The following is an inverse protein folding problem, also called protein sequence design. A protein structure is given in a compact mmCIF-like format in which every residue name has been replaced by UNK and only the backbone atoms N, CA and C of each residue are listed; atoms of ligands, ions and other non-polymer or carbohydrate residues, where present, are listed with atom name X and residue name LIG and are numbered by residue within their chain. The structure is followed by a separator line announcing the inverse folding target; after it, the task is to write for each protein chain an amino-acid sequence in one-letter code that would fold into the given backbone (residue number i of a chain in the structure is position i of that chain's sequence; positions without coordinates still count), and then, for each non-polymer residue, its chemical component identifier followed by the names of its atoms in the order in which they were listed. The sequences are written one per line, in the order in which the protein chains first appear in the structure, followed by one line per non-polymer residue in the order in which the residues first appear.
data_IF_353174273562
#
_entry.id   IF_353174273562
#
_cell.length_a   1.000
_cell.length_b   1.000
_cell.length_c   1.000
_cell.angle_alpha   90.00
_cell.angle_beta   90.00
_cell.angle_gamma   90.00
#
_symmetry.space_group_name_H-M   'P 1'
#
loop_
_entity.id
_entity.type
_entity.pdbx_description
1 polymer ?
#
# COMPACT_ATOMS: atom_id res chain seq x y z
N UNK A 1 -63.04 -15.39 -4.83
CA UNK A 1 -62.48 -14.72 -4.13
C UNK A 1 -60.75 -15.12 -4.15
N UNK A 2 -59.94 -15.25 -5.10
CA UNK A 2 -58.63 -15.89 -5.19
C UNK A 2 -57.60 -15.51 -5.24
N UNK A 3 -57.52 -13.63 -4.93
CA UNK A 3 -56.32 -12.65 -4.78
C UNK A 3 -55.33 -13.14 -3.85
N UNK A 4 -55.96 -13.12 -2.70
CA UNK A 4 -54.82 -13.05 -1.42
C UNK A 4 -53.74 -14.41 -1.49
N UNK A 5 -54.10 -15.55 -1.41
CA UNK A 5 -53.39 -16.35 -1.65
C UNK A 5 -52.32 -16.81 -2.88
N UNK A 6 -53.28 -16.19 -3.88
CA UNK A 6 -51.99 -16.13 -5.19
C UNK A 6 -51.32 -14.86 -5.15
N UNK A 7 -51.21 -13.72 -4.47
CA UNK A 7 -50.32 -12.57 -4.46
C UNK A 7 -49.05 -12.93 -3.69
N UNK A 8 -49.52 -13.70 -2.34
CA UNK A 8 -49.06 -14.41 -1.23
C UNK A 8 -48.03 -15.61 -1.52
N UNK A 9 -48.35 -16.29 -2.66
CA UNK A 9 -47.24 -17.36 -3.85
C UNK A 9 -46.40 -16.37 -4.24
N UNK A 10 -46.46 -15.30 -5.06
CA UNK A 10 -46.12 -14.77 -5.84
C UNK A 10 -44.92 -14.27 -5.07
N UNK A 11 -45.29 -13.32 -4.27
CA UNK A 11 -44.71 -12.92 -3.06
C UNK A 11 -43.29 -13.95 -2.66
N UNK A 12 -43.28 -14.82 -1.86
CA UNK A 12 -42.85 -15.67 -1.29
C UNK A 12 -41.95 -16.21 -2.58
N UNK A 13 -42.38 -16.39 -3.91
CA UNK A 13 -41.24 -17.23 -4.93
C UNK A 13 -40.13 -15.53 -5.18
N UNK A 14 -41.24 -14.17 -5.50
CA UNK A 14 -39.89 -13.23 -5.76
C UNK A 14 -38.70 -12.86 -4.10
N UNK A 15 -39.13 -13.17 -3.12
CA UNK A 15 -38.62 -13.66 -2.25
C UNK A 15 -37.54 -13.70 -2.19
N UNK A 16 -37.40 -15.27 -2.71
CA UNK A 16 -36.66 -16.73 -2.66
C UNK A 16 -35.67 -16.34 -4.12
N UNK A 17 -36.61 -16.16 -4.82
CA UNK A 17 -35.57 -15.58 -6.14
C UNK A 17 -34.48 -14.39 -5.86
N UNK A 18 -35.10 -13.49 -5.15
CA UNK A 18 -34.11 -12.09 -4.81
C UNK A 18 -33.21 -12.68 -3.22
N UNK A 19 -33.11 -13.76 -2.88
CA UNK A 19 -32.16 -13.96 -1.66
C UNK A 19 -31.45 -15.23 -2.79
N UNK A 20 -31.51 -15.94 -3.58
CA UNK A 20 -30.79 -16.60 -4.38
C UNK A 20 -29.76 -15.60 -5.14
N UNK A 21 -30.18 -14.72 -5.88
CA UNK A 21 -29.98 -13.70 -6.53
C UNK A 21 -28.38 -12.66 -5.83
N UNK A 22 -29.25 -12.36 -4.48
CA UNK A 22 -28.28 -12.04 -2.65
C UNK A 22 -27.56 -12.82 -2.95
N UNK A 23 -27.50 -14.22 -2.61
CA UNK A 23 -26.32 -14.85 -2.32
C UNK A 23 -25.39 -15.50 -3.52
N UNK A 24 -25.88 -15.22 -4.66
CA UNK A 24 -25.15 -15.54 -5.82
C UNK A 24 -24.04 -13.81 -6.06
N UNK A 25 -24.72 -13.09 -5.58
CA UNK A 25 -24.04 -11.57 -5.70
C UNK A 25 -23.02 -11.44 -4.67
N UNK A 26 -23.02 -12.46 -3.75
CA UNK A 26 -22.31 -12.05 -2.08
C UNK A 26 -21.06 -13.34 -2.83
N UNK A 27 -21.46 -14.13 -2.79
CA UNK A 27 -20.16 -15.37 -3.71
C UNK A 27 -19.35 -14.51 -4.52
N UNK A 28 -20.25 -13.90 -5.02
CA UNK A 28 -19.03 -13.06 -6.72
C UNK A 28 -18.11 -12.47 -6.50
N UNK A 29 -18.56 -11.19 -5.34
CA UNK A 29 -17.42 -10.66 -4.31
C UNK A 29 -16.71 -11.48 -3.99
N UNK A 30 -17.34 -12.20 -3.40
CA UNK A 30 -16.39 -12.64 -2.13
C UNK A 30 -15.25 -13.49 -2.84
N UNK A 31 -15.68 -14.26 -4.12
CA UNK A 31 -14.05 -14.83 -5.29
C UNK A 31 -13.51 -13.39 -5.55
N UNK A 32 -14.12 -12.09 -5.84
CA UNK A 32 -13.38 -11.15 -6.51
C UNK A 32 -12.19 -10.67 -4.87
N UNK A 33 -12.59 -10.84 -4.04
CA UNK A 33 -11.81 -9.96 -3.22
C UNK A 33 -10.86 -11.27 -2.68
N UNK A 34 -11.20 -12.68 -2.48
CA UNK A 34 -9.98 -13.64 -2.53
C UNK A 34 -8.83 -13.36 -3.84
N UNK A 35 -9.51 -13.14 -5.04
CA UNK A 35 -8.65 -13.51 -6.10
C UNK A 35 -7.61 -11.72 -6.04
N UNK A 36 -8.31 -10.53 -5.57
CA UNK A 36 -7.68 -9.78 -5.27
C UNK A 36 -6.54 -9.78 -3.88
N UNK A 37 -7.04 -10.09 -2.82
CA UNK A 37 -5.51 -10.85 -2.04
C UNK A 37 -4.73 -11.97 -2.58
N UNK A 38 -4.68 -12.31 -2.91
CA UNK A 38 -3.82 -13.59 -3.69
C UNK A 38 -2.67 -12.58 -4.83
N UNK A 39 -3.82 -12.20 -5.43
CA UNK A 39 -2.60 -11.12 -6.12
C UNK A 39 -2.02 -9.84 -5.62
N UNK A 40 -2.43 -9.74 -4.83
CA UNK A 40 -2.18 -8.50 -3.57
C UNK A 40 -0.47 -9.68 -2.85
N UNK A 41 -0.60 -10.91 -2.55
CA UNK A 41 0.40 -11.54 -1.78
C UNK A 41 1.33 -11.80 -2.95
N UNK A 42 1.14 -12.07 -4.11
CA UNK A 42 1.93 -12.77 -5.28
C UNK A 42 2.76 -10.90 -5.11
N UNK A 43 2.15 -10.14 -5.38
CA UNK A 43 2.96 -8.82 -6.02
C UNK A 43 3.87 -8.38 -4.11
N UNK A 44 3.30 -8.51 -3.36
CA UNK A 44 4.37 -8.35 -1.81
C UNK A 44 5.52 -9.56 -1.91
N UNK A 45 5.22 -10.96 -2.41
CA UNK A 45 6.25 -11.55 -2.50
C UNK A 45 7.54 -11.11 -3.70
N UNK A 46 6.88 -10.45 -4.41
CA UNK A 46 7.57 -10.32 -6.17
C UNK A 46 8.62 -8.72 -5.45
N UNK A 47 7.97 -7.85 -4.68
CA UNK A 47 8.41 -7.05 -3.92
C UNK A 47 9.68 -7.27 -3.00
N UNK A 48 9.58 -8.07 -2.40
CA UNK A 48 10.37 -8.13 -1.24
C UNK A 48 11.72 -9.36 -2.44
N UNK A 49 11.09 -10.09 -3.07
CA UNK A 49 12.74 -10.76 -4.00
C UNK A 49 12.88 -9.50 -4.85
N UNK A 50 12.59 -8.57 -4.84
CA UNK A 50 13.20 -7.46 -5.89
C UNK A 50 13.26 -7.29 -7.17
N UNK A 51 11.74 -8.42 -7.83
CA UNK A 51 11.67 -8.85 -8.48
C UNK A 51 10.70 -7.76 -9.54
N UNK A 52 9.54 -6.93 -8.43
CA UNK A 52 9.35 -5.62 -9.33
C UNK A 52 9.85 -5.07 -9.81
N UNK A 53 10.27 -5.15 -11.29
CA UNK A 53 10.60 -3.83 -12.00
C UNK A 53 9.13 -3.60 -12.82
N UNK A 54 8.77 -2.04 -11.28
CA UNK A 54 7.84 -1.11 -11.80
C UNK A 54 7.92 -0.77 -13.77
N UNK A 55 7.64 -1.39 -13.90
CA UNK A 55 7.91 -1.74 -16.00
C UNK A 55 7.75 0.18 -16.31
N UNK A 56 8.63 0.32 -16.73
CA UNK A 56 9.07 1.50 -17.12
C UNK A 56 7.93 2.63 -17.48
N UNK A 57 7.56 3.37 -16.66
CA UNK A 57 6.72 4.74 -17.36
C UNK A 57 5.37 5.11 -17.50
N UNK A 58 4.27 3.55 -17.18
CA UNK A 58 2.96 4.10 -17.00
C UNK A 58 2.48 5.35 -15.46
N UNK A 59 2.81 6.48 -16.08
CA UNK A 59 2.19 7.24 -14.56
C UNK A 59 0.57 6.74 -14.75
N UNK A 60 0.08 6.56 -13.11
CA UNK A 60 -1.08 6.64 -13.02
C UNK A 60 -1.74 8.03 -13.93
N UNK A 61 -2.67 7.52 -14.44
CA UNK A 61 -3.49 7.77 -15.33
C UNK A 61 -4.05 9.41 -14.84
N UNK A 62 -4.36 10.54 -15.57
CA UNK A 62 -4.77 11.38 -14.56
C UNK A 62 -5.83 11.54 -14.13
N UNK A 63 -7.01 10.61 -15.22
CA UNK A 63 -8.67 10.47 -14.73
C UNK A 63 -8.40 9.78 -13.10
N UNK A 64 -7.95 8.95 -13.23
CA UNK A 64 -7.56 8.00 -11.89
C UNK A 64 -7.55 8.78 -11.04
N UNK A 65 -5.71 9.61 -10.99
CA UNK A 65 -5.60 10.63 -10.15
C UNK A 65 -6.44 11.50 -9.53
N UNK A 66 -7.19 11.89 -10.78
CA UNK A 66 -8.55 13.11 -9.90
C UNK A 66 -9.43 12.53 -9.41
N UNK A 67 -9.96 11.13 -9.77
CA UNK A 67 -10.80 11.12 -9.23
C UNK A 67 -10.19 10.47 -7.51
N UNK A 68 -9.38 9.66 -7.47
CA UNK A 68 -8.53 9.26 -6.12
C UNK A 68 -8.62 10.82 -5.44
N UNK A 69 -8.21 11.56 -5.69
CA UNK A 69 -7.85 13.11 -5.10
C UNK A 69 -8.96 13.98 -4.92
N UNK A 70 -10.41 13.39 -5.73
CA UNK A 70 -11.63 13.67 -5.50
C UNK A 70 -11.90 13.12 -4.08
N UNK A 71 -12.13 11.84 -4.27
CA UNK A 71 -12.61 11.16 -3.47
C UNK A 71 -11.92 11.15 -1.67
N UNK A 72 -10.65 11.86 -1.83
CA UNK A 72 -9.63 12.06 -0.80
C UNK A 72 -10.19 13.26 0.12
N UNK A 73 -10.09 14.22 -0.74
CA UNK A 73 -10.61 15.44 -0.24
C UNK A 73 -12.30 15.65 0.49
N UNK A 74 -13.23 14.71 -0.15
CA UNK A 74 -14.36 14.71 -0.13
C UNK A 74 -14.79 13.80 1.24
N UNK A 75 -13.15 13.03 1.71
CA UNK A 75 -13.59 12.34 2.85
C UNK A 75 -12.72 12.89 4.08
N UNK A 76 -12.52 13.97 3.77
CA UNK A 76 -11.47 14.93 4.59
C UNK A 76 -10.09 14.50 4.37
N UNK A 77 -9.51 13.73 3.88
CA UNK A 77 -8.02 12.74 3.90
C UNK A 77 -7.40 13.58 2.85
N UNK A 78 -5.95 13.81 3.58
CA UNK A 78 -4.92 14.52 3.49
C UNK A 78 -4.34 14.39 2.07
N UNK A 79 -4.37 15.31 0.81
CA UNK A 79 -3.84 15.07 -0.45
C UNK A 79 -2.46 15.55 -0.50
N UNK A 80 -1.21 15.03 -0.54
CA UNK A 80 0.31 15.53 -0.70
C UNK A 80 0.10 15.64 -2.22
N UNK A 81 0.77 17.00 -1.86
CA UNK A 81 1.27 17.84 -4.02
C UNK A 81 2.74 17.04 -3.95
N UNK A 82 2.32 15.93 -4.83
CA UNK A 82 3.78 15.52 -5.35
C UNK A 82 3.70 16.02 -6.84
N UNK A 83 5.03 16.06 -7.31
CA UNK A 83 5.95 16.39 -7.95
C UNK A 83 5.24 15.73 -9.67
N UNK A 84 4.71 16.21 -10.88
CA UNK A 84 4.20 15.09 -11.94
C UNK A 84 4.82 14.10 -12.13
N UNK A 85 4.41 13.37 -11.75
CA UNK A 85 4.67 11.27 -12.60
C UNK A 85 6.06 11.36 -13.32
N UNK A 86 6.08 12.11 -14.33
CA UNK A 86 6.91 12.40 -15.35
C UNK A 86 8.28 12.62 -14.30
N UNK A 87 8.51 13.27 -14.15
CA UNK A 87 9.65 14.00 -12.84
C UNK A 87 10.39 12.90 -12.24
N UNK A 88 9.13 11.84 -10.98
CA UNK A 88 9.59 10.67 -10.15
C UNK A 88 10.22 9.51 -10.83
N UNK A 89 9.51 9.70 -12.49
CA UNK A 89 10.04 8.38 -12.88
C UNK A 89 11.01 8.55 -14.16
N UNK A 90 11.71 9.96 -14.07
CA UNK A 90 12.81 10.12 -14.36
C UNK A 90 14.20 9.67 -14.37
N UNK A 91 15.10 8.66 -15.05
CA UNK A 91 16.47 8.71 -14.82
C UNK A 91 16.91 8.94 -14.31
N UNK A 92 17.64 8.87 -12.94
CA UNK A 92 18.31 9.49 -12.11
C UNK A 92 20.01 9.95 -12.76
N UNK A 93 20.29 10.96 -13.23
CA UNK A 93 21.43 11.73 -14.05
C UNK A 93 22.62 10.79 -13.24
N UNK A 94 22.87 10.49 -12.12
CA UNK A 94 23.31 10.34 -11.51
C UNK A 94 24.44 9.02 -11.87
N UNK A 95 24.17 8.11 -12.56
CA UNK A 95 24.23 6.57 -13.18
C UNK A 95 25.43 6.98 -14.43
N UNK A 96 25.31 8.34 -15.24
CA UNK A 96 26.72 9.10 -16.26
C UNK A 96 27.71 9.38 -15.42
N UNK A 97 27.99 10.22 -14.17
CA UNK A 97 28.36 10.55 -13.06
C UNK A 97 29.38 9.61 -12.98
N UNK A 98 28.70 8.06 -12.69
CA UNK A 98 29.46 7.23 -11.75
C UNK A 98 30.28 6.49 -12.79
N UNK A 99 30.40 6.56 -13.79
CA UNK A 99 31.09 6.03 -15.20
C UNK A 99 32.12 6.95 -15.37
N UNK A 100 32.00 8.26 -15.19
CA UNK A 100 33.21 9.22 -15.81
C UNK A 100 34.19 9.61 -13.85
N UNK A 101 33.72 8.69 -13.18
CA UNK A 101 34.25 9.22 -11.88
C UNK A 101 34.88 7.89 -11.10
N UNK A 102 34.92 7.09 -11.37
CA UNK A 102 35.03 5.41 -11.69
C UNK A 102 36.25 5.22 -10.16
N UNK A 103 36.94 6.10 -9.96
CA UNK A 103 38.20 5.85 -9.07
C UNK A 103 37.84 7.00 -7.60
N UNK A 104 36.81 6.68 -7.55
CA UNK A 104 36.36 7.75 -5.63
C UNK A 104 35.05 7.07 -5.98
N UNK A 105 35.23 5.68 -5.22
CA UNK A 105 33.97 5.06 -4.50
C UNK A 105 33.48 6.49 -3.36
N UNK A 106 32.19 6.74 -3.14
CA UNK A 106 31.66 7.38 -2.24
C UNK A 106 31.37 5.58 -1.17
N UNK A 107 31.46 6.46 0.01
CA UNK A 107 31.23 4.97 0.82
C UNK A 107 29.65 4.69 0.88
N UNK A 108 28.88 3.89 0.97
CA UNK A 108 27.38 3.20 0.90
C UNK A 108 27.06 3.82 1.70
N UNK A 109 25.87 4.81 2.18
CA UNK A 109 25.53 5.45 2.89
C UNK A 109 24.31 3.69 3.83
N UNK A 110 25.44 3.46 5.26
CA UNK A 110 24.27 2.40 5.93
C UNK A 110 23.17 2.88 6.33
N UNK A 111 21.81 2.72 5.82
CA UNK A 111 20.65 2.66 6.89
C UNK A 111 20.34 2.24 8.14
N UNK A 112 21.32 2.91 9.13
CA UNK A 112 21.17 2.93 10.47
C UNK A 112 20.76 4.09 10.54
N UNK A 113 19.21 3.57 11.38
CA UNK A 113 18.64 4.76 11.83
C UNK A 113 19.26 6.28 12.69
N UNK A 114 19.54 7.31 11.45
CA UNK A 114 19.81 8.80 12.07
C UNK A 114 19.38 8.99 13.05
N UNK A 115 19.90 9.37 14.74
CA UNK A 115 19.76 9.79 15.73
C UNK A 115 19.13 10.93 15.47
N UNK A 116 18.21 11.08 15.38
CA UNK A 116 18.17 12.92 15.41
C UNK A 116 18.59 13.56 16.91
N UNK A 117 19.08 14.36 17.05
CA UNK A 117 19.20 15.03 18.10
C UNK A 117 17.99 15.70 18.60
N UNK A 118 18.12 15.53 20.09
CA UNK A 118 16.97 16.28 21.00
C UNK A 118 16.57 17.58 20.72
N UNK A 119 16.11 18.72 21.18
CA UNK A 119 15.80 20.24 21.14
C UNK A 119 16.74 21.00 21.78
N UNK A 120 17.67 20.18 22.80
CA UNK A 120 18.99 20.62 23.14
C UNK A 120 20.58 20.26 22.37
N UNK A 121 20.11 19.70 21.15
CA UNK A 121 21.76 19.46 20.14
C UNK A 121 22.75 18.76 20.64
N UNK A 122 22.10 17.71 21.45
CA UNK A 122 23.13 16.61 21.90
C UNK A 122 22.87 15.47 21.55
N UNK A 123 23.55 14.98 20.44
CA UNK A 123 23.11 13.46 19.72
C UNK A 123 23.37 12.25 21.18
N UNK A 124 22.69 11.76 21.16
CA UNK A 124 22.73 10.24 21.93
C UNK A 124 24.03 9.89 21.95
N UNK A 125 24.62 9.31 23.05
CA UNK A 125 26.60 9.21 23.04
C UNK A 125 26.31 7.21 22.79
N UNK A 126 27.00 7.32 21.03
CA UNK A 126 27.30 5.82 21.04
C UNK A 126 27.22 5.06 22.30
N UNK A 127 26.55 4.33 22.32
CA UNK A 127 26.54 3.05 23.31
C UNK A 127 26.83 1.60 22.20
N UNK A 128 28.36 1.81 22.28
CA UNK A 128 28.84 0.22 22.18
C UNK A 128 27.64 -0.69 22.29
N UNK A 129 27.25 -1.52 22.02
CA UNK A 129 27.03 -3.13 21.90
C UNK A 129 27.25 -3.67 23.19
N UNK A 130 25.66 -3.75 24.03
CA UNK A 130 26.50 -4.68 25.23
C UNK A 130 24.65 -5.25 24.95
N UNK A 131 24.64 -6.45 24.23
CA UNK A 131 23.23 -7.77 24.23
C UNK A 131 23.13 -7.62 25.72
N UNK A 132 23.02 -7.31 26.74
CA UNK A 132 22.52 -8.22 27.84
C UNK A 132 21.09 -7.44 27.76
N UNK A 133 20.11 -8.58 27.31
CA UNK A 133 18.48 -8.75 27.60
C UNK A 133 18.23 -10.04 28.71
N UNK A 134 19.15 -9.27 30.06
CA UNK A 134 18.80 -9.74 31.09
C UNK A 134 17.84 -9.17 31.67
N UNK A 135 16.70 -10.36 31.82
CA UNK A 135 15.28 -9.60 32.20
C UNK A 135 15.48 -9.25 34.28
N UNK A 136 15.99 -9.30 34.46
CA UNK A 136 16.48 -9.32 35.74
C UNK A 136 16.40 -7.87 36.52
N UNK A 137 15.61 -7.03 36.28
CA UNK A 137 15.54 -5.40 35.77
C UNK A 137 13.97 -4.73 36.19
N UNK A 138 13.18 -5.79 35.88
CA UNK A 138 11.92 -5.09 35.54
C UNK A 138 10.82 -5.81 37.22
N UNK A 139 11.88 -4.67 38.61
CA UNK A 139 11.04 -5.41 39.52
C UNK A 139 12.52 -4.24 40.71
N UNK A 140 12.41 -3.13 40.21
CA UNK A 140 12.68 -2.66 41.61
C UNK A 140 12.52 -1.03 41.44
#
# INVERSE_FOLDING_TARGET
MTGIPEAFARFRSDLDAAVTRGRRAAAAAGAKSAAQRERNRELAEQAKARQVQPDRHAATSPDVQRVATGFRRHQGLPVEELPPAAELLAPDKSQEQTDANANSAPERPVLGSRAVAGPSGQLPPERGDDEDFSQARILY
#
